data_IF_467571382837
#
_entry.id   IF_467571382837
#
_cell.length_a   1.000
_cell.length_b   1.000
_cell.length_c   1.000
_cell.angle_alpha   90.00
_cell.angle_beta   90.00
_cell.angle_gamma   90.00
#
_symmetry.space_group_name_H-M   'P 1'
#
loop_
_entity.id
_entity.type
_entity.pdbx_description
1 polymer ?
#
# COMPACT_ATOMS: atom_id res chain seq x y z
N UNK A 1 -5.26 6.93 -21.53
CA UNK A 1 -6.79 7.39 -20.33
C UNK A 1 -5.86 7.76 -19.16
N UNK A 2 -5.97 8.94 -18.72
CA UNK A 2 -5.35 9.72 -17.57
C UNK A 2 -6.48 9.79 -16.46
N UNK A 3 -6.17 9.18 -15.31
CA UNK A 3 -6.93 9.42 -14.12
C UNK A 3 -6.20 10.35 -13.11
N UNK A 4 -6.90 11.46 -13.40
CA UNK A 4 -6.96 12.67 -12.29
C UNK A 4 -6.90 12.48 -11.06
N UNK A 5 -5.98 13.07 -10.35
CA UNK A 5 -5.80 12.76 -9.03
C UNK A 5 -6.51 13.91 -8.54
N UNK A 6 -7.90 13.75 -8.27
CA UNK A 6 -8.79 15.39 -7.60
C UNK A 6 -8.27 15.05 -6.13
N UNK A 7 -7.74 16.42 -5.96
CA UNK A 7 -7.50 16.86 -4.44
C UNK A 7 -9.28 17.70 -3.89
N UNK A 8 -9.86 16.76 -3.23
CA UNK A 8 -11.26 17.68 -2.78
C UNK A 8 -10.80 17.76 -1.37
N UNK A 9 -10.91 18.96 -0.82
CA UNK A 9 -10.86 19.10 0.34
C UNK A 9 -12.14 19.35 1.05
N UNK A 10 -12.14 18.19 2.11
CA UNK A 10 -13.29 17.38 2.85
C UNK A 10 -13.19 18.38 3.77
N UNK A 11 -14.72 19.09 4.11
CA UNK A 11 -14.84 19.53 5.29
C UNK A 11 -15.24 18.68 6.91
N UNK A 12 -14.47 19.06 7.69
CA UNK A 12 -14.69 17.81 8.95
C UNK A 12 -16.18 17.88 9.32
N UNK A 13 -16.52 16.95 9.29
CA UNK A 13 -17.71 16.30 10.28
C UNK A 13 -17.14 15.93 11.01
N UNK A 14 -17.17 16.34 12.70
CA UNK A 14 -16.35 15.72 13.55
C UNK A 14 -17.88 14.57 14.00
N UNK A 15 -17.85 13.29 13.41
CA UNK A 15 -18.76 12.22 14.18
C UNK A 15 -18.16 11.68 15.50
N UNK A 16 -18.71 12.09 16.51
CA UNK A 16 -18.75 11.27 17.66
C UNK A 16 -19.63 10.72 18.11
N UNK A 17 -19.67 9.38 16.64
CA UNK A 17 -20.59 7.97 16.90
C UNK A 17 -19.57 6.85 17.60
N UNK A 18 -19.45 6.53 18.97
CA UNK A 18 -18.78 4.72 19.03
C UNK A 18 -19.45 3.87 17.98
N UNK A 19 -18.18 3.70 17.41
CA UNK A 19 -18.64 2.79 16.09
C UNK A 19 -18.76 1.26 16.29
N UNK A 20 -20.03 0.31 16.86
CA UNK A 20 -20.30 -1.15 16.70
C UNK A 20 -19.88 -1.57 15.59
N UNK A 21 -18.95 -2.04 15.32
CA UNK A 21 -18.37 -3.41 14.61
C UNK A 21 -18.44 -3.31 13.08
N UNK A 22 -17.86 -2.07 12.45
CA UNK A 22 -17.30 -1.82 10.74
C UNK A 22 -17.04 -0.55 10.72
N UNK A 23 -16.47 -0.24 9.36
CA UNK A 23 -15.77 1.10 9.13
C UNK A 23 -17.31 1.08 8.34
N UNK A 24 -17.72 2.59 8.25
CA UNK A 24 -19.47 2.80 7.97
C UNK A 24 -19.48 2.99 6.78
N UNK A 25 -20.12 2.69 5.61
CA UNK A 25 -20.19 2.63 4.31
C UNK A 25 -20.03 4.11 3.84
N UNK A 26 -21.04 4.78 4.97
CA UNK A 26 -21.16 6.43 4.39
C UNK A 26 -20.07 7.40 4.38
N UNK A 27 -19.08 6.92 5.36
CA UNK A 27 -17.77 7.03 5.34
C UNK A 27 -16.80 7.09 4.42
N UNK A 28 -17.16 5.73 3.48
CA UNK A 28 -16.48 5.66 1.95
C UNK A 28 -16.51 7.15 1.00
N UNK A 29 -15.29 6.72 0.59
CA UNK A 29 -14.93 7.52 -1.00
C UNK A 29 -15.94 6.98 -1.63
N UNK A 30 -17.03 8.14 -2.70
CA UNK A 30 -17.62 7.44 -3.71
C UNK A 30 -16.88 6.82 -4.77
N UNK A 31 -15.65 7.27 -5.37
CA UNK A 31 -15.10 6.54 -5.86
C UNK A 31 -14.45 4.94 -5.85
N UNK A 32 -14.09 4.71 -4.42
CA UNK A 32 -13.76 3.44 -3.82
C UNK A 32 -15.26 2.41 -3.63
N UNK A 33 -15.81 3.35 -3.42
CA UNK A 33 -17.54 2.52 -3.21
C UNK A 33 -18.10 1.78 -4.63
N UNK A 34 -17.71 2.89 -5.45
CA UNK A 34 -17.95 1.97 -7.16
C UNK A 34 -17.58 1.24 -7.59
N UNK A 35 -15.59 0.97 -7.00
CA UNK A 35 -15.09 -0.40 -7.54
C UNK A 35 -15.16 -1.21 -6.85
N UNK A 36 -15.90 -1.71 -5.35
CA UNK A 36 -16.13 -2.59 -5.02
C UNK A 36 -16.69 -3.53 -5.95
N UNK A 37 -17.78 -3.57 -6.54
CA UNK A 37 -18.14 -4.80 -7.61
C UNK A 37 -17.18 -5.20 -8.34
N UNK A 38 -16.51 -4.41 -8.73
CA UNK A 38 -15.65 -4.61 -10.07
C UNK A 38 -14.14 -5.64 -9.10
N UNK A 39 -13.79 -5.16 -8.11
CA UNK A 39 -13.23 -6.10 -7.04
C UNK A 39 -13.41 -6.97 -6.54
N UNK A 40 -14.75 -7.20 -6.41
CA UNK A 40 -15.42 -8.74 -5.92
C UNK A 40 -15.14 -9.65 -7.25
N UNK A 41 -16.01 -9.18 -8.51
CA UNK A 41 -15.80 -9.66 -9.90
C UNK A 41 -14.37 -10.07 -10.13
N UNK A 42 -13.40 -9.08 -9.93
CA UNK A 42 -12.21 -9.84 -10.25
C UNK A 42 -11.43 -10.36 -9.32
N UNK A 43 -11.73 -10.60 -8.01
CA UNK A 43 -11.04 -11.66 -7.03
C UNK A 43 -11.86 -13.05 -7.17
N UNK A 44 -12.93 -12.78 -7.71
CA UNK A 44 -13.65 -14.49 -7.66
C UNK A 44 -13.23 -15.10 -9.38
N UNK A 45 -13.00 -14.13 -10.37
CA UNK A 45 -12.64 -14.75 -11.43
C UNK A 45 -11.66 -14.66 -11.88
N UNK A 46 -10.81 -13.90 -11.58
CA UNK A 46 -9.22 -13.38 -12.36
C UNK A 46 -8.26 -13.89 -10.84
N UNK A 47 -8.67 -14.72 -9.37
CA UNK A 47 -7.63 -14.34 -8.44
C UNK A 47 -8.33 -15.17 -7.40
N UNK A 48 -9.35 -16.24 -7.64
CA UNK A 48 -9.60 -16.81 -6.41
C UNK A 48 -9.29 -17.75 -4.86
N UNK A 49 -7.81 -17.82 -5.47
CA UNK A 49 -7.02 -18.38 -4.42
C UNK A 49 -6.42 -17.20 -3.51
N UNK A 50 -6.52 -16.24 -3.27
CA UNK A 50 -6.73 -15.05 -2.21
C UNK A 50 -7.32 -15.15 -1.03
N UNK A 51 -6.53 -15.64 0.31
CA UNK A 51 -7.07 -15.49 1.48
C UNK A 51 -6.08 -14.54 2.26
N UNK A 52 -6.81 -14.06 3.10
CA UNK A 52 -6.42 -13.19 4.38
C UNK A 52 -6.90 -13.73 5.47
N UNK A 53 -6.30 -13.69 6.51
CA UNK A 53 -6.76 -13.95 8.00
C UNK A 53 -7.67 -13.15 8.43
N UNK A 54 -8.75 -12.90 8.75
CA UNK A 54 -9.64 -11.99 9.46
C UNK A 54 -8.65 -10.82 10.54
N UNK A 55 -8.57 -9.14 10.12
CA UNK A 55 -7.77 -8.45 11.55
C UNK A 55 -8.25 -8.77 12.82
N UNK A 56 -7.66 -8.49 13.90
CA UNK A 56 -7.79 -8.60 15.41
C UNK A 56 -9.10 -7.98 15.80
N UNK A 57 -10.43 -8.14 16.40
CA UNK A 57 -11.64 -7.64 16.85
C UNK A 57 -11.06 -6.26 16.98
N UNK A 58 -12.32 -5.36 17.01
CA UNK A 58 -11.92 -3.63 17.25
C UNK A 58 -11.36 -3.78 18.90
N UNK A 59 -12.24 -4.32 19.30
CA UNK A 59 -12.59 -4.87 21.00
C UNK A 59 -11.17 -4.97 21.70
N UNK A 60 -10.79 -6.17 21.12
CA UNK A 60 -9.78 -7.04 21.59
C UNK A 60 -8.44 -6.39 22.29
N UNK A 61 -8.00 -7.20 22.97
CA UNK A 61 -6.63 -6.76 23.56
C UNK A 61 -5.52 -6.86 22.60
N UNK A 62 -5.22 -7.12 21.37
CA UNK A 62 -4.51 -7.18 20.45
C UNK A 62 -4.60 -5.74 20.04
N UNK A 63 -6.17 -5.36 19.43
CA UNK A 63 -6.40 -3.62 18.96
C UNK A 63 -5.62 -2.86 19.85
N UNK A 64 -6.24 -2.89 21.11
CA UNK A 64 -5.74 -1.93 22.24
C UNK A 64 -3.95 -1.85 22.33
N UNK A 65 -3.40 -2.99 22.27
CA UNK A 65 -1.90 -2.92 22.13
C UNK A 65 -1.20 -2.50 20.85
N UNK A 66 -2.41 -2.84 19.82
CA UNK A 66 -1.54 -1.98 18.57
C UNK A 66 -1.66 -0.28 18.92
N UNK A 67 -3.01 -0.32 19.07
CA UNK A 67 -3.47 1.44 19.37
C UNK A 67 -1.65 2.31 20.55
N UNK A 68 -1.73 1.16 21.53
CA UNK A 68 -0.62 1.57 22.47
C UNK A 68 0.44 1.55 21.77
N UNK A 69 0.92 0.76 20.88
CA UNK A 69 2.30 0.84 20.22
C UNK A 69 1.99 2.10 19.34
N UNK A 70 1.19 2.74 18.42
CA UNK A 70 0.70 3.54 17.87
C UNK A 70 0.77 5.07 18.47
N UNK A 71 0.83 5.28 19.67
CA UNK A 71 0.94 6.55 20.64
C UNK A 71 2.37 6.38 21.15
N UNK A 72 2.90 5.57 21.10
CA UNK A 72 4.38 5.43 21.19
C UNK A 72 4.94 6.07 20.33
N UNK A 73 4.70 5.11 19.23
CA UNK A 73 5.24 5.75 17.31
C UNK A 73 5.35 7.60 17.20
N UNK A 74 3.89 7.84 18.03
CA UNK A 74 3.51 9.17 17.60
C UNK A 74 4.11 10.41 18.45
N UNK A 75 4.68 10.13 19.45
CA UNK A 75 5.31 10.92 20.68
C UNK A 75 6.73 10.82 20.06
N UNK A 76 7.64 9.70 19.53
CA UNK A 76 9.10 9.72 19.32
C UNK A 76 9.44 9.43 17.42
N UNK A 77 8.25 10.02 16.77
CA UNK A 77 8.44 9.91 15.38
C UNK A 77 8.86 10.81 14.91
N UNK A 78 10.70 10.53 13.88
CA UNK A 78 11.52 11.52 13.21
C UNK A 78 10.88 12.36 12.64
N UNK A 79 11.15 14.30 12.29
CA UNK A 79 11.11 14.74 11.54
C UNK A 79 11.35 14.15 10.07
N UNK A 80 12.39 13.23 10.09
CA UNK A 80 12.62 12.69 8.34
C UNK A 80 11.28 11.57 8.21
N UNK A 81 10.78 11.22 8.53
CA UNK A 81 9.71 10.43 8.96
C UNK A 81 8.64 10.89 8.21
N UNK A 82 8.04 11.97 8.97
CA UNK A 82 7.11 12.97 8.68
C UNK A 82 6.79 13.49 7.23
N UNK A 83 8.38 13.72 6.65
CA UNK A 83 8.49 14.25 5.72
C UNK A 83 8.25 13.10 4.51
N UNK A 84 8.84 12.38 4.44
CA UNK A 84 8.49 10.87 3.99
C UNK A 84 7.51 10.33 3.82
N UNK A 85 6.59 10.62 4.93
CA UNK A 85 5.12 10.19 4.91
C UNK A 85 4.60 10.79 3.94
N UNK A 86 4.47 12.41 3.83
CA UNK A 86 4.06 13.12 2.97
C UNK A 86 4.29 13.14 1.19
N UNK A 87 5.45 12.36 1.36
CA UNK A 87 6.28 12.40 0.04
C UNK A 87 5.42 11.22 -0.52
N UNK A 88 5.07 10.22 0.17
CA UNK A 88 4.87 8.73 0.28
C UNK A 88 2.98 8.60 -0.33
N UNK A 89 2.58 10.02 0.61
CA UNK A 89 1.40 10.29 0.41
C UNK A 89 0.78 10.58 -0.77
N UNK A 90 1.61 11.00 -1.94
CA UNK A 90 1.72 12.14 -3.08
C UNK A 90 1.55 10.92 -3.93
N UNK A 91 3.41 10.13 -3.69
CA UNK A 91 3.37 9.14 -5.03
C UNK A 91 4.34 8.21 -4.25
N UNK A 92 3.70 7.16 -3.87
CA UNK A 92 4.35 5.59 -2.90
C UNK A 92 5.33 5.51 -3.78
N UNK A 93 5.23 5.69 -5.04
CA UNK A 93 6.21 4.89 -6.15
C UNK A 93 7.20 5.40 -6.22
N UNK A 94 7.48 7.05 -6.48
CA UNK A 94 9.00 7.24 -6.27
C UNK A 94 9.97 7.27 -5.94
N UNK A 95 10.01 6.51 -4.78
CA UNK A 95 11.36 6.37 -3.85
C UNK A 95 12.06 5.34 -4.38
N UNK A 96 11.27 4.11 -5.37
CA UNK A 96 11.84 2.70 -6.08
C UNK A 96 12.70 3.78 -7.12
N UNK A 97 12.45 4.33 -8.00
CA UNK A 97 13.59 5.54 -8.56
C UNK A 97 14.76 6.03 -8.05
N UNK A 98 14.59 6.83 -6.85
CA UNK A 98 15.28 7.09 -6.05
C UNK A 98 16.41 6.36 -5.29
N UNK A 99 15.89 5.12 -5.31
CA UNK A 99 17.08 4.16 -4.61
C UNK A 99 17.48 3.59 -5.94
N UNK A 100 17.17 3.05 -7.11
CA UNK A 100 17.77 2.66 -8.34
C UNK A 100 18.85 3.78 -8.59
N UNK A 101 19.15 5.11 -8.72
CA UNK A 101 19.54 6.07 -8.74
C UNK A 101 18.68 6.74 -10.36
N UNK A 102 17.72 6.26 -10.78
CA UNK A 102 17.42 6.42 -12.03
C UNK A 102 16.22 7.56 -12.07
N UNK A 103 15.81 8.17 -13.21
CA UNK A 103 14.41 9.29 -13.17
C UNK A 103 13.52 8.18 -14.11
N UNK A 104 11.91 8.54 -14.16
CA UNK A 104 11.21 7.87 -15.07
C UNK A 104 11.05 7.86 -16.00
N UNK A 105 11.88 8.81 -16.58
CA UNK A 105 12.14 9.11 -18.51
C UNK A 105 13.07 8.16 -18.77
N UNK A 106 14.18 8.45 -18.16
CA UNK A 106 15.19 7.54 -18.07
C UNK A 106 15.33 5.89 -18.58
N UNK A 107 13.94 5.42 -17.57
CA UNK A 107 13.43 3.65 -17.53
C UNK A 107 11.92 3.96 -17.81
N UNK A 108 11.56 3.89 -19.13
CA UNK A 108 9.76 3.76 -18.98
C UNK A 108 9.41 2.98 -19.35
N UNK A 109 9.97 1.58 -18.99
CA UNK A 109 9.30 0.61 -19.47
C UNK A 109 9.16 0.09 -17.86
N UNK A 110 10.28 0.31 -17.20
CA UNK A 110 10.11 0.27 -15.87
C UNK A 110 8.58 0.45 -14.80
N UNK A 111 9.41 2.36 -15.62
CA UNK A 111 7.56 3.20 -15.04
C UNK A 111 6.38 2.62 -14.97
N UNK A 112 6.94 2.52 -16.54
CA UNK A 112 4.84 1.62 -17.31
C UNK A 112 4.92 0.21 -16.14
N UNK A 113 6.10 -0.60 -15.57
CA UNK A 113 5.98 -2.07 -15.03
C UNK A 113 5.27 -1.32 -13.46
N UNK A 114 6.03 -0.65 -12.81
CA UNK A 114 6.05 -0.12 -11.42
C UNK A 114 4.16 0.35 -11.51
N UNK A 115 4.20 1.03 -12.18
CA UNK A 115 2.80 1.73 -12.16
C UNK A 115 1.78 0.45 -12.57
N UNK A 116 2.07 -0.72 -13.36
CA UNK A 116 0.90 -1.61 -13.61
C UNK A 116 1.02 -2.46 -12.53
N UNK A 117 2.15 -2.69 -11.64
CA UNK A 117 1.97 -3.36 -10.52
C UNK A 117 1.03 -2.84 -9.44
N UNK A 118 1.02 -1.37 -9.44
CA UNK A 118 0.19 -0.98 -8.53
C UNK A 118 -1.25 -1.00 -8.62
N UNK A 119 -1.55 -0.63 -10.09
CA UNK A 119 -2.72 -0.79 -10.39
C UNK A 119 -3.16 -2.35 -10.26
N UNK A 120 -2.45 -3.45 -10.62
CA UNK A 120 -2.98 -4.79 -10.66
C UNK A 120 -3.39 -4.80 -8.74
N UNK A 121 -2.53 -4.56 -8.30
CA UNK A 121 -3.20 -4.58 -6.42
C UNK A 121 -3.98 -4.22 -5.78
N UNK A 122 -4.73 -3.05 -6.63
CA UNK A 122 -5.80 -1.84 -6.37
C UNK A 122 -6.94 -2.88 -6.15
N UNK A 123 -7.40 -3.59 -7.16
CA UNK A 123 -8.97 -4.50 -6.73
C UNK A 123 -9.02 -5.05 -5.51
N UNK A 124 -7.80 -6.23 -5.46
CA UNK A 124 -7.61 -7.14 -4.25
C UNK A 124 -7.39 -6.60 -3.05
N UNK A 125 -6.95 -5.16 -2.91
CA UNK A 125 -6.83 -5.08 -1.93
C UNK A 125 -7.86 -3.71 -1.69
N UNK A 126 -8.52 -3.28 -2.59
CA UNK A 126 -10.22 -3.00 -2.16
C UNK A 126 -11.32 -4.26 -1.96
N UNK A 127 -10.95 -5.47 -2.51
CA UNK A 127 -12.21 -6.54 -2.09
C UNK A 127 -11.52 -6.42 -0.35
N UNK A 128 -10.76 -6.86 -0.33
CA UNK A 128 -10.47 -7.16 1.57
C UNK A 128 -10.90 -6.19 2.19
N UNK A 129 -10.56 -4.93 1.44
CA UNK A 129 -11.26 -3.49 2.40
C UNK A 129 -12.49 -3.71 2.84
N UNK A 130 -12.98 -4.06 1.78
CA UNK A 130 -14.66 -4.12 1.58
C UNK A 130 -14.86 -5.09 3.03
N UNK A 131 -14.61 -6.32 2.39
CA UNK A 131 -14.57 -7.54 3.23
C UNK A 131 -14.43 -7.37 4.87
N UNK A 132 -13.78 -7.13 5.08
CA UNK A 132 -13.15 -6.92 6.60
C UNK A 132 -13.29 -5.63 7.21
N UNK A 133 -13.77 -4.73 6.31
CA UNK A 133 -14.68 -2.98 6.32
C UNK A 133 -13.57 -2.73 8.47
N UNK A 134 -12.47 -3.09 8.15
CA UNK A 134 -11.94 -2.54 9.63
C UNK A 134 -11.96 -1.28 9.94
N UNK A 135 -12.41 -0.82 11.24
CA UNK A 135 -12.12 0.95 11.89
C UNK A 135 -10.31 1.09 11.58
N UNK A 136 -10.26 2.38 11.43
CA UNK A 136 -8.91 3.35 11.58
C UNK A 136 -8.36 3.26 13.03
N UNK A 137 -7.18 3.39 13.10
CA UNK A 137 -6.62 3.77 14.72
C UNK A 137 -7.01 4.54 15.17
N UNK A 138 -7.21 5.97 14.84
CA UNK A 138 -7.33 7.15 14.97
C UNK A 138 -9.10 7.23 15.43
N UNK A 139 -10.03 6.07 14.66
CA UNK A 139 -11.52 6.26 14.70
C UNK A 139 -11.44 5.60 16.01
N UNK A 140 -10.94 4.99 16.74
CA UNK A 140 -11.09 4.11 17.85
C UNK A 140 -10.45 4.86 18.98
N UNK A 141 -9.28 5.52 19.25
CA UNK A 141 -8.49 5.98 19.79
C UNK A 141 -8.57 7.84 19.11
N UNK A 142 -9.00 8.76 19.61
CA UNK A 142 -9.30 10.16 19.49
C UNK A 142 -7.99 10.74 19.84
N UNK A 143 -7.73 10.47 20.82
CA UNK A 143 -6.04 11.07 21.23
C UNK A 143 -5.15 10.88 20.36
N UNK A 144 -4.94 9.82 19.92
CA UNK A 144 -3.81 9.39 18.75
C UNK A 144 -3.83 10.67 17.56
N UNK A 145 -2.70 11.02 17.54
CA UNK A 145 -2.66 12.11 16.61
C UNK A 145 -1.96 11.85 15.11
N UNK A 146 -2.34 12.00 14.24
CA UNK A 146 -2.00 11.23 13.13
C UNK A 146 -0.97 12.29 12.00
N UNK A 147 0.20 11.74 11.30
CA UNK A 147 0.69 12.82 10.56
C UNK A 147 -0.19 13.15 9.30
N UNK A 148 -1.24 12.63 9.04
CA UNK A 148 -1.95 12.81 7.57
C UNK A 148 -3.20 12.60 8.00
N UNK A 149 -4.01 13.43 6.78
CA UNK A 149 -5.72 12.96 7.05
C UNK A 149 -6.10 11.27 6.32
N UNK A 150 -7.09 10.95 7.18
CA UNK A 150 -7.74 9.68 7.27
C UNK A 150 -8.21 9.44 5.71
N UNK A 151 -7.75 8.20 5.21
CA UNK A 151 -8.41 8.07 3.75
C UNK A 151 -9.73 7.37 4.15
N UNK A 152 -10.58 7.54 2.97
CA UNK A 152 -12.32 7.19 3.38
C UNK A 152 -12.21 6.14 2.51
N UNK A 153 -11.55 5.40 3.76
CA UNK A 153 -11.76 3.55 3.02
C UNK A 153 -11.44 3.32 4.42
N UNK A 154 -11.85 1.53 4.91
CA UNK A 154 -11.45 0.98 5.93
C UNK A 154 -10.11 0.55 6.14
N UNK A 155 -9.42 0.28 7.11
CA UNK A 155 -7.89 0.29 7.37
C UNK A 155 -7.24 -1.28 6.74
N UNK A 156 -7.92 -2.11 6.94
CA UNK A 156 -7.10 -3.45 6.88
C UNK A 156 -7.60 -4.28 5.23
N UNK A 157 -6.61 -4.39 4.16
CA UNK A 157 -5.17 -4.91 4.58
C UNK A 157 -4.32 -3.36 3.91
N UNK A 158 -3.64 -2.62 4.52
CA UNK A 158 -2.89 -1.39 4.72
C UNK A 158 -2.36 -1.92 2.46
N UNK A 159 -3.25 -0.81 1.95
CA UNK A 159 -2.77 -0.56 0.65
C UNK A 159 -1.16 -0.55 0.21
N UNK A 160 -0.51 0.40 0.96
CA UNK A 160 0.45 0.92 0.92
C UNK A 160 1.88 -0.19 1.29
N UNK A 161 1.21 -0.72 1.92
CA UNK A 161 1.91 -2.05 2.11
C UNK A 161 2.38 -2.94 1.39
N UNK A 162 1.31 -3.11 0.97
CA UNK A 162 1.09 -3.94 -0.24
C UNK A 162 1.45 -3.34 -1.24
N UNK A 163 1.05 -2.48 -1.67
CA UNK A 163 2.16 -1.91 -2.49
C UNK A 163 3.66 -2.05 -3.17
N UNK A 164 3.89 -1.22 -1.78
CA UNK A 164 5.11 -1.56 -1.28
C UNK A 164 6.04 -2.60 -1.06
N UNK A 165 5.52 -3.62 -1.33
CA UNK A 165 6.41 -5.05 -0.31
C UNK A 165 6.53 -5.60 -1.81
N UNK A 166 5.03 -5.60 -2.56
CA UNK A 166 5.01 -6.28 -4.13
C UNK A 166 6.07 -5.58 -5.17
N UNK A 167 6.08 -4.13 -5.10
CA UNK A 167 7.00 -3.31 -6.31
C UNK A 167 8.57 -3.63 -5.46
N UNK A 168 8.56 -4.05 -4.39
CA UNK A 168 9.73 -4.08 -3.88
C UNK A 168 10.24 -5.45 -4.54
N UNK A 169 9.78 -6.53 -4.09
CA UNK A 169 9.76 -7.67 -4.20
C UNK A 169 10.08 -8.54 -5.42
N UNK A 170 9.14 -7.85 -7.09
CA UNK A 170 9.36 -7.73 -8.13
C UNK A 170 10.82 -6.86 -8.52
N UNK A 171 10.57 -6.21 -8.33
CA UNK A 171 11.94 -5.05 -8.84
C UNK A 171 13.60 -6.13 -8.14
N UNK A 172 13.65 -6.74 -6.89
CA UNK A 172 14.90 -7.15 -6.33
C UNK A 172 14.73 -8.52 -7.56
N UNK A 173 13.75 -9.07 -8.57
CA UNK A 173 13.86 -10.45 -9.14
C UNK A 173 14.01 -9.93 -10.42
N UNK A 174 13.83 -7.91 -11.17
CA UNK A 174 14.88 -7.99 -12.16
C UNK A 174 16.43 -7.63 -12.26
N UNK A 175 16.75 -7.20 -10.59
CA UNK A 175 17.75 -6.58 -10.52
C UNK A 175 18.87 -7.99 -11.08
N UNK A 176 20.36 -7.90 -11.25
CA UNK A 176 20.91 -9.35 -10.68
C UNK A 176 21.12 -9.64 -9.17
N UNK A 177 21.47 -10.37 -8.82
CA UNK A 177 21.35 -11.01 -7.12
C UNK A 177 22.92 -10.13 -6.73
N UNK A 178 23.67 -10.03 -7.32
CA UNK A 178 25.03 -9.05 -7.14
C UNK A 178 24.75 -7.99 -6.71
N UNK A 179 23.42 -7.20 -7.28
CA UNK A 179 23.69 -5.99 -7.10
C UNK A 179 23.48 -5.34 -5.95
N UNK A 180 24.34 -4.15 -5.55
CA UNK A 180 23.82 -3.97 -3.91
C UNK A 180 22.57 -3.24 -3.49
N UNK A 181 21.95 -2.88 -4.65
CA UNK A 181 20.92 -1.70 -4.44
C UNK A 181 19.54 -3.31 -4.06
N UNK A 182 19.74 -4.30 -4.32
CA UNK A 182 18.58 -5.20 -3.70
C UNK A 182 18.09 -4.97 -2.27
N UNK A 183 19.10 -5.10 -1.67
CA UNK A 183 18.74 -4.81 -0.10
C UNK A 183 18.18 -4.02 0.28
N UNK A 184 18.45 -2.74 -0.42
CA UNK A 184 17.85 -1.42 -0.27
C UNK A 184 16.47 -1.07 -0.90
N UNK A 185 16.35 -2.03 -2.00
CA UNK A 185 15.07 -2.22 -2.41
C UNK A 185 14.07 -2.53 -1.63
N UNK A 186 14.24 -4.20 -1.12
CA UNK A 186 13.53 -4.43 -0.02
C UNK A 186 13.26 -4.10 1.37
N UNK A 187 14.07 -3.44 1.59
CA UNK A 187 14.09 -2.54 2.50
C UNK A 187 13.04 -1.15 2.75
N UNK A 188 13.17 -0.46 1.76
CA UNK A 188 12.35 0.63 1.22
C UNK A 188 10.46 -0.27 1.20
N UNK A 189 10.24 -0.96 0.49
CA UNK A 189 9.02 -2.12 0.71
C UNK A 189 9.19 -2.28 1.97
N UNK A 190 9.16 -2.47 2.91
CA UNK A 190 8.63 -2.37 4.25
C UNK A 190 8.68 -1.34 5.21
N UNK A 191 9.66 -0.37 4.87
CA UNK A 191 9.68 1.12 5.28
C UNK A 191 8.24 1.77 5.05
N UNK A 192 7.77 1.39 4.24
CA UNK A 192 6.42 2.31 3.42
C UNK A 192 5.36 1.65 3.93
N UNK A 193 5.11 0.52 4.49
CA UNK A 193 4.39 0.53 5.45
C UNK A 193 4.21 0.45 6.67
N UNK A 194 5.51 0.54 7.48
CA UNK A 194 5.77 0.92 8.48
C UNK A 194 5.48 2.78 8.51
N UNK A 195 5.49 3.40 7.63
CA UNK A 195 5.88 4.49 7.72
C UNK A 195 4.21 4.89 7.92
N UNK A 196 3.24 3.81 7.06
CA UNK A 196 1.86 4.34 7.73
C UNK A 196 1.48 3.93 9.28
N UNK A 197 2.07 3.15 9.90
CA UNK A 197 1.93 2.54 10.91
C UNK A 197 2.85 4.02 12.11
N UNK A 198 3.77 4.53 11.27
CA UNK A 198 4.40 6.02 12.04
C UNK A 198 3.01 7.17 12.00
N UNK A 199 2.56 7.28 10.66
CA UNK A 199 1.44 8.16 10.41
C UNK A 199 0.46 7.58 11.51
N UNK A 200 0.26 6.95 12.22
CA UNK A 200 -1.06 6.72 12.79
C UNK A 200 -2.10 6.32 12.10
N UNK A 201 -2.38 5.84 10.99
CA UNK A 201 -3.33 5.26 10.03
C UNK A 201 -3.66 3.93 9.78
N UNK A 202 -2.70 2.96 10.04
CA UNK A 202 -2.57 1.44 10.27
C UNK A 202 -2.15 0.89 11.12
N UNK A 203 -2.54 0.11 11.48
CA UNK A 203 -2.25 -0.89 12.43
C UNK A 203 -1.07 -1.81 12.24
N UNK A 204 -0.33 -2.24 12.86
CA UNK A 204 0.61 -3.41 12.75
C UNK A 204 0.15 -4.21 11.85
N UNK A 205 -1.36 -5.12 12.20
CA UNK A 205 -1.89 -6.93 11.60
C UNK A 205 -1.77 -6.00 10.23
N UNK A 206 -2.46 -4.61 10.22
CA UNK A 206 -2.89 -4.43 8.06
C UNK A 206 -1.57 -4.21 7.52
N UNK A 207 -0.75 -3.95 8.20
CA UNK A 207 0.51 -4.22 7.04
C UNK A 207 1.32 -5.18 7.20
N UNK A 208 1.35 -6.38 8.25
CA UNK A 208 1.56 -7.71 7.91
C UNK A 208 0.67 -7.89 6.93
N UNK A 209 -0.69 -8.05 6.58
CA UNK A 209 -1.83 -8.41 6.08
C UNK A 209 -1.25 -8.10 4.68
N UNK A 210 -1.00 -6.86 4.68
CA UNK A 210 -0.34 -6.35 3.42
C UNK A 210 0.45 -6.81 2.50
N UNK A 211 2.11 -6.98 3.47
CA UNK A 211 2.68 -7.80 2.88
C UNK A 211 2.19 -9.27 2.42
N UNK A 212 1.75 -10.04 3.59
CA UNK A 212 0.79 -11.06 3.00
C UNK A 212 -0.03 -11.69 1.93
N UNK A 213 -0.78 -10.24 1.62
CA UNK A 213 -1.25 -9.92 -0.10
C UNK A 213 -0.46 -10.17 -1.17
N UNK A 214 0.62 -9.50 -0.80
CA UNK A 214 1.73 -9.22 -1.66
C UNK A 214 2.45 -10.36 -2.13
N UNK A 215 2.47 -10.86 -0.86
CA UNK A 215 3.40 -12.45 -1.68
C UNK A 215 2.26 -13.69 -2.37
N UNK A 216 1.44 -13.11 -1.98
CA UNK A 216 0.06 -14.07 -3.04
C UNK A 216 0.14 -13.77 -4.40
N UNK A 217 0.26 -12.12 -4.15
CA UNK A 217 -0.48 -11.33 -5.57
C UNK A 217 1.54 -11.62 -6.55
N UNK A 218 2.52 -12.21 -6.29
CA UNK A 218 3.79 -12.01 -6.90
C UNK A 218 3.47 -12.99 -7.76
N UNK A 219 3.01 -14.62 -7.58
CA UNK A 219 3.06 -15.80 -8.76
C UNK A 219 1.84 -14.83 -9.54
N UNK A 220 1.25 -14.89 -9.05
CA UNK A 220 -0.05 -14.62 -9.87
C UNK A 220 0.28 -13.50 -10.95
N UNK A 221 0.69 -12.98 -10.59
CA UNK A 221 1.48 -11.78 -11.85
C UNK A 221 2.24 -12.56 -12.50
N UNK A 222 3.06 -12.84 -12.08
CA UNK A 222 4.61 -13.40 -13.11
C UNK A 222 3.70 -14.56 -14.17
N UNK A 223 2.61 -14.59 -13.89
CA UNK A 223 2.12 -15.80 -14.84
C UNK A 223 0.97 -15.26 -15.93
N UNK A 224 0.89 -13.59 -15.69
CA UNK A 224 0.14 -13.50 -16.82
C UNK A 224 0.86 -12.76 -18.12
N UNK A 225 0.38 -13.47 -19.40
CA UNK A 225 1.24 -13.03 -20.18
C UNK A 225 1.90 -11.82 -20.90
N UNK A 226 1.14 -10.57 -20.52
CA UNK A 226 0.88 -9.22 -20.63
C UNK A 226 1.99 -8.96 -19.51
N UNK A 227 2.05 -9.48 -18.23
CA UNK A 227 2.78 -8.51 -17.24
C UNK A 227 4.13 -9.42 -17.38
N UNK A 228 4.12 -10.50 -18.03
CA UNK A 228 5.77 -11.07 -18.52
C UNK A 228 6.52 -10.16 -19.37
N UNK A 229 5.70 -9.98 -20.33
CA UNK A 229 6.09 -9.01 -21.70
C UNK A 229 6.35 -7.63 -20.93
N UNK A 230 5.72 -6.97 -20.00
CA UNK A 230 6.43 -5.60 -19.54
C UNK A 230 7.80 -6.22 -18.56
N UNK A 231 7.68 -6.85 -17.87
CA UNK A 231 8.88 -8.02 -16.90
C UNK A 231 10.03 -7.94 -17.97
N UNK A 232 9.75 -8.45 -18.96
CA UNK A 232 11.30 -8.35 -19.62
C UNK A 232 11.43 -7.32 -20.20
N UNK A 233 10.97 -6.47 -20.47
CA UNK A 233 11.07 -5.24 -21.14
C UNK A 233 12.11 -4.34 -19.93
N UNK A 234 11.05 -3.94 -18.90
CA UNK A 234 11.82 -3.59 -17.96
C UNK A 234 13.50 -3.72 -17.26
N UNK A 235 13.70 -5.34 -17.42
CA UNK A 235 14.36 -5.99 -17.19
C UNK A 235 15.78 -5.60 -18.25
N UNK A 236 15.53 -5.51 -19.85
CA UNK A 236 16.26 -5.27 -20.66
C UNK A 236 16.45 -3.58 -20.29
N UNK A 237 15.89 -3.07 -20.31
CA UNK A 237 16.47 -1.63 -19.82
C UNK A 237 17.22 -1.55 -18.71
N UNK A 238 16.99 -2.27 -17.71
CA UNK A 238 17.55 -1.18 -16.61
C UNK A 238 19.19 -2.23 -16.69
N UNK A 239 18.88 -3.35 -17.14
CA UNK A 239 20.60 -4.06 -18.08
C UNK A 239 21.27 -3.01 -18.84
N UNK A 240 20.80 -2.49 -19.51
CA UNK A 240 21.27 -1.34 -20.91
C UNK A 240 21.81 -0.70 -19.80
N UNK A 241 21.04 0.26 -19.30
CA UNK A 241 22.01 1.48 -17.95
C UNK A 241 22.73 1.41 -17.33
N UNK A 242 22.94 -0.13 -16.76
CA UNK A 242 23.97 -0.37 -15.81
C UNK A 242 24.85 -0.69 -17.10
N UNK A 243 25.67 -0.69 -18.38
CA UNK A 243 26.41 -0.63 -19.38
C UNK A 243 26.89 0.33 -19.38
N UNK A 244 26.58 1.56 -19.72
CA UNK A 244 26.46 2.99 -19.65
C UNK A 244 27.47 3.73 -18.22
N UNK A 245 27.27 3.29 -16.94
CA UNK A 245 28.12 3.47 -15.84
C UNK A 245 28.92 2.91 -15.65
#
# INVERSE_FOLDING_TARGET
MKYPISIVALSILSFTTSFGGNFPEEAWGAGYLRDVPRAIDYVDSQTPGLVLEPPPEDDSETTASEIERLKRLSKTRHSKDIILIHKESLDPLKRFFEVLGVSREEVPNLDFLIRHIAEESYLPILYFKHKFSRIRPYHLDTNLITVIDGPPHPSYPSGHATQGFLVASLLADLLPDCDPRNERVLELGKEIGIRREIAGVHYPSDTAAGIALAKQLKPLLLEKPAFQKAFKAAKSELSSIQLSH
#
